data_IF_625042925832
#
_entry.id   IF_625042925832
#
_cell.length_a   1.000
_cell.length_b   1.000
_cell.length_c   1.000
_cell.angle_alpha   90.00
_cell.angle_beta   90.00
_cell.angle_gamma   90.00
#
_symmetry.space_group_name_H-M   'P 1'
#
loop_
_entity.id
_entity.type
_entity.pdbx_description
1 polymer ?
2 polymer ?
3 water ?
#
# COMPACT_ATOMS: atom_id res chain seq x y z
N UNK A 2 12.75 -8.54 -14.55
CA UNK A 2 11.39 -8.94 -14.01
C UNK A 2 11.14 -8.20 -12.70
N UNK A 3 10.30 -7.16 -12.72
CA UNK A 3 10.07 -6.19 -11.60
C UNK A 3 9.44 -6.92 -10.39
N UNK A 4 10.12 -6.98 -9.24
CA UNK A 4 9.69 -7.76 -8.03
C UNK A 4 9.32 -6.88 -6.81
N UNK A 5 8.13 -7.03 -6.25
CA UNK A 5 7.81 -6.37 -4.93
C UNK A 5 8.07 -7.42 -3.84
N UNK A 6 8.84 -7.12 -2.81
CA UNK A 6 8.93 -8.02 -1.63
C UNK A 6 8.30 -7.40 -0.36
N UNK A 7 8.17 -8.22 0.69
CA UNK A 7 7.64 -7.82 2.00
C UNK A 7 8.45 -8.46 3.10
N UNK A 8 9.16 -7.69 3.94
CA UNK A 8 10.01 -8.26 4.98
C UNK A 8 9.15 -8.92 6.08
N UNK A 9 7.89 -8.51 6.22
CA UNK A 9 6.94 -9.05 7.22
C UNK A 9 5.64 -9.27 6.44
N UNK A 10 5.09 -10.49 6.34
CA UNK A 10 3.76 -10.71 5.67
C UNK A 10 2.64 -10.82 6.70
N UNK A 11 2.98 -10.75 7.99
CA UNK A 11 1.98 -10.77 9.10
C UNK A 11 2.36 -9.77 10.19
N UNK A 12 1.45 -8.82 10.44
CA UNK A 12 1.47 -7.88 11.59
C UNK A 12 0.33 -8.20 12.58
N UNK A 13 0.72 -8.27 13.85
CA UNK A 13 -0.18 -8.41 15.00
C UNK A 13 -0.11 -7.10 15.75
N UNK A 14 -1.17 -6.34 15.75
CA UNK A 14 -1.16 -4.96 16.35
C UNK A 14 -2.29 -4.82 17.36
N UNK A 15 -2.08 -3.89 18.26
CA UNK A 15 -3.10 -3.62 19.32
C UNK A 15 -4.16 -2.69 18.76
N UNK A 16 -5.40 -2.88 19.16
CA UNK A 16 -6.47 -1.90 18.89
C UNK A 16 -6.05 -0.49 19.33
N UNK A 17 -6.25 0.53 18.48
CA UNK A 17 -6.03 1.94 18.85
C UNK A 17 -4.59 2.39 18.69
N UNK A 18 -3.67 1.50 18.41
CA UNK A 18 -2.27 1.84 18.15
C UNK A 18 -2.13 2.39 16.70
N UNK A 19 -0.90 2.66 16.34
CA UNK A 19 -0.50 3.03 14.96
C UNK A 19 0.31 1.89 14.39
N UNK A 20 0.24 1.68 13.09
CA UNK A 20 1.07 0.63 12.45
C UNK A 20 1.56 1.09 11.09
N UNK A 21 2.77 0.63 10.80
CA UNK A 21 3.37 0.88 9.48
C UNK A 21 3.68 -0.48 8.84
N UNK A 22 3.10 -0.71 7.67
CA UNK A 22 3.20 -2.02 6.95
C UNK A 22 4.02 -1.67 5.71
N UNK A 23 5.05 -2.45 5.43
CA UNK A 23 6.09 -2.13 4.40
C UNK A 23 5.98 -3.05 3.19
N UNK A 24 6.15 -2.52 1.98
CA UNK A 24 6.56 -3.38 0.86
C UNK A 24 7.59 -2.65 0.02
N UNK A 25 8.53 -3.45 -0.51
CA UNK A 25 9.81 -3.01 -1.07
C UNK A 25 9.72 -3.22 -2.57
N UNK A 26 10.34 -2.34 -3.27
CA UNK A 26 10.48 -2.45 -4.71
C UNK A 26 11.91 -2.05 -5.03
N UNK A 27 12.39 -2.39 -6.24
CA UNK A 27 13.76 -2.06 -6.61
C UNK A 27 13.80 -0.59 -7.03
N UNK A 28 14.83 0.16 -6.67
CA UNK A 28 15.01 1.54 -7.18
C UNK A 28 16.47 1.65 -7.58
N UNK A 29 16.75 2.45 -8.59
CA UNK A 29 18.13 2.74 -9.08
C UNK A 29 18.23 4.21 -9.47
N UNK A 30 19.32 4.88 -9.12
CA UNK A 30 19.54 6.28 -9.54
C UNK A 30 18.18 6.98 -9.39
N UNK A 31 17.59 7.46 -10.47
CA UNK A 31 16.40 8.37 -10.41
C UNK A 31 15.08 7.59 -10.26
N UNK A 32 14.14 8.27 -9.66
CA UNK A 32 12.83 7.69 -9.41
C UNK A 32 11.92 8.76 -9.98
N UNK A 33 11.49 8.57 -11.23
CA UNK A 33 10.60 9.58 -11.83
C UNK A 33 9.20 9.30 -11.24
N UNK A 34 8.70 10.19 -10.37
CA UNK A 34 7.33 10.07 -9.78
C UNK A 34 6.30 10.00 -10.89
N UNK A 35 6.58 10.60 -12.05
CA UNK A 35 5.68 10.58 -13.22
C UNK A 35 5.38 9.12 -13.62
N UNK A 36 6.27 8.15 -13.42
CA UNK A 36 6.10 6.78 -13.94
C UNK A 36 5.70 5.83 -12.82
N UNK A 37 5.82 6.28 -11.56
CA UNK A 37 5.69 5.42 -10.35
C UNK A 37 4.19 5.32 -9.98
N UNK A 38 3.71 4.10 -9.77
CA UNK A 38 2.33 3.92 -9.21
C UNK A 38 2.45 3.11 -7.93
N UNK A 39 1.89 3.64 -6.82
CA UNK A 39 1.80 2.84 -5.56
C UNK A 39 0.31 2.77 -5.15
N UNK A 40 -0.17 1.52 -5.04
CA UNK A 40 -1.58 1.18 -4.74
C UNK A 40 -1.59 0.37 -3.47
N UNK A 41 -2.39 0.82 -2.50
CA UNK A 41 -2.72 0.01 -1.31
C UNK A 41 -4.23 -0.21 -1.30
N UNK A 42 -4.59 -1.47 -1.09
CA UNK A 42 -6.01 -1.85 -0.93
C UNK A 42 -6.11 -3.00 0.07
N UNK A 43 -7.28 -3.10 0.63
CA UNK A 43 -7.65 -4.28 1.46
C UNK A 43 -9.08 -4.64 1.10
N UNK A 44 -9.21 -5.87 0.62
CA UNK A 44 -10.47 -6.43 0.09
C UNK A 44 -10.85 -5.54 -1.09
N UNK A 45 -11.99 -4.88 -1.01
CA UNK A 45 -12.63 -4.06 -2.07
C UNK A 45 -12.38 -2.57 -1.81
N UNK A 46 -11.62 -2.23 -0.74
CA UNK A 46 -11.44 -0.84 -0.22
C UNK A 46 -10.12 -0.21 -0.77
N UNK A 47 -10.19 0.87 -1.53
CA UNK A 47 -8.96 1.61 -1.93
C UNK A 47 -8.44 2.33 -0.65
N UNK A 48 -7.18 2.09 -0.30
CA UNK A 48 -6.55 2.87 0.81
C UNK A 48 -5.70 4.00 0.22
N UNK A 49 -4.71 3.65 -0.60
CA UNK A 49 -3.82 4.65 -1.26
C UNK A 49 -3.85 4.40 -2.78
N UNK A 50 -4.04 5.43 -3.57
CA UNK A 50 -3.79 5.44 -5.01
C UNK A 50 -2.83 6.61 -5.30
N UNK A 51 -1.54 6.29 -5.40
CA UNK A 51 -0.40 7.26 -5.58
C UNK A 51 0.09 7.15 -7.03
N UNK A 52 -0.18 8.20 -7.79
CA UNK A 52 0.07 8.32 -9.25
C UNK A 52 0.65 9.71 -9.49
N UNK A 53 1.63 9.84 -10.40
CA UNK A 53 2.33 11.17 -10.51
C UNK A 53 2.72 11.82 -9.17
N UNK A 54 3.28 11.11 -8.19
CA UNK A 54 3.84 11.80 -6.99
C UNK A 54 2.77 12.45 -6.11
N UNK A 55 1.51 12.06 -6.32
CA UNK A 55 0.29 12.60 -5.63
C UNK A 55 -0.71 11.46 -5.25
N UNK A 56 -0.91 11.28 -3.90
CA UNK A 56 -2.06 10.57 -3.31
C UNK A 56 -3.31 11.22 -3.91
N UNK A 57 -4.21 10.42 -4.42
CA UNK A 57 -5.55 10.85 -4.91
C UNK A 57 -6.60 10.46 -3.86
N UNK A 58 -7.29 11.47 -3.31
CA UNK A 58 -8.08 11.33 -2.05
C UNK A 58 -9.57 11.17 -2.34
N UNK A 59 -10.01 11.44 -3.57
CA UNK A 59 -11.42 11.20 -3.97
C UNK A 59 -11.69 9.69 -3.86
N UNK A 60 -10.75 8.83 -4.26
CA UNK A 60 -10.92 7.35 -4.42
C UNK A 60 -10.79 6.62 -3.07
N UNK A 61 -10.35 7.27 -2.00
CA UNK A 61 -9.92 6.58 -0.76
C UNK A 61 -11.13 6.12 0.07
N UNK A 62 -11.29 4.82 0.33
CA UNK A 62 -12.42 4.35 1.17
C UNK A 62 -12.54 5.22 2.43
N UNK A 63 -13.79 5.48 2.81
CA UNK A 63 -14.14 6.36 3.93
C UNK A 63 -13.55 5.83 5.24
N UNK A 64 -13.40 4.52 5.41
CA UNK A 64 -12.98 3.99 6.74
C UNK A 64 -11.55 4.49 7.05
N UNK A 65 -10.78 4.79 6.00
CA UNK A 65 -9.35 5.19 6.09
C UNK A 65 -9.17 6.72 5.97
N UNK A 66 -10.24 7.50 5.79
CA UNK A 66 -10.17 8.99 5.81
C UNK A 66 -9.38 9.42 7.07
N UNK A 67 -8.27 10.15 6.87
CA UNK A 67 -7.46 10.88 7.90
C UNK A 67 -6.67 9.93 8.79
N UNK A 68 -6.61 8.63 8.44
CA UNK A 68 -5.90 7.61 9.22
C UNK A 68 -4.78 6.97 8.38
N UNK A 69 -4.87 7.00 7.04
CA UNK A 69 -3.97 6.21 6.17
C UNK A 69 -3.06 7.17 5.39
N UNK A 70 -1.75 6.89 5.36
CA UNK A 70 -0.81 7.77 4.66
C UNK A 70 0.29 6.91 4.06
N UNK A 71 0.67 7.20 2.83
CA UNK A 71 1.91 6.66 2.25
C UNK A 71 3.10 7.47 2.80
N UNK A 72 4.12 6.83 3.35
CA UNK A 72 5.35 7.52 3.82
C UNK A 72 6.23 7.79 2.60
N UNK A 73 6.11 8.93 1.99
CA UNK A 73 6.78 9.16 0.68
C UNK A 73 8.29 9.51 0.80
N UNK A 74 8.81 9.88 1.96
CA UNK A 74 10.27 10.09 2.16
C UNK A 74 10.97 8.74 2.04
N UNK A 75 10.17 7.67 1.95
CA UNK A 75 10.66 6.26 1.94
C UNK A 75 10.84 5.76 0.50
N UNK A 76 10.16 6.40 -0.46
CA UNK A 76 10.09 5.83 -1.85
C UNK A 76 11.52 5.69 -2.36
N UNK A 77 12.41 6.55 -1.93
CA UNK A 77 13.74 6.61 -2.59
C UNK A 77 14.62 5.42 -2.18
N UNK A 78 14.34 4.76 -1.07
CA UNK A 78 15.11 3.59 -0.54
C UNK A 78 14.42 2.30 -0.99
N UNK A 79 13.34 2.47 -1.74
CA UNK A 79 12.55 1.36 -2.33
C UNK A 79 11.61 0.79 -1.32
N UNK A 80 11.10 1.69 -0.46
CA UNK A 80 10.16 1.40 0.66
C UNK A 80 8.81 2.10 0.37
N UNK A 81 7.73 1.36 0.22
CA UNK A 81 6.40 1.92 -0.03
C UNK A 81 5.56 1.64 1.21
N UNK A 82 5.77 2.39 2.27
CA UNK A 82 5.29 2.06 3.62
C UNK A 82 3.94 2.75 3.89
N UNK A 83 2.94 1.96 4.22
CA UNK A 83 1.58 2.39 4.55
C UNK A 83 1.50 2.58 6.07
N UNK A 84 1.21 3.79 6.52
CA UNK A 84 1.03 4.07 7.96
C UNK A 84 -0.49 4.22 8.19
N UNK A 85 -1.00 3.55 9.22
CA UNK A 85 -2.43 3.66 9.64
C UNK A 85 -2.43 3.97 11.14
N UNK A 86 -3.06 5.08 11.46
CA UNK A 86 -3.17 5.61 12.83
C UNK A 86 -4.53 5.12 13.38
N UNK A 87 -4.57 4.95 14.67
CA UNK A 87 -5.82 4.66 15.43
C UNK A 87 -6.37 3.33 14.85
N UNK A 88 -5.60 2.24 14.89
CA UNK A 88 -6.02 0.96 14.27
C UNK A 88 -7.38 0.47 14.88
N UNK A 89 -8.27 0.13 13.99
CA UNK A 89 -9.63 -0.31 14.32
C UNK A 89 -9.70 -1.86 14.21
N UNK A 90 -10.66 -2.49 14.91
CA UNK A 90 -10.87 -3.95 14.64
C UNK A 90 -11.13 -4.19 13.15
N UNK A 91 -11.85 -3.34 12.45
CA UNK A 91 -12.15 -3.52 11.00
C UNK A 91 -10.87 -3.38 10.17
N UNK A 92 -9.74 -2.92 10.74
CA UNK A 92 -8.47 -2.84 9.96
C UNK A 92 -7.86 -4.24 9.78
N UNK A 93 -8.29 -5.24 10.57
CA UNK A 93 -7.82 -6.64 10.43
C UNK A 93 -8.21 -7.17 9.04
N UNK A 94 -7.32 -7.90 8.43
CA UNK A 94 -7.49 -8.52 7.10
C UNK A 94 -6.28 -8.57 6.26
N UNK A 95 -6.49 -8.79 4.95
CA UNK A 95 -5.45 -9.00 3.95
C UNK A 95 -5.28 -7.70 3.16
N UNK A 96 -4.09 -7.13 3.20
CA UNK A 96 -3.72 -5.88 2.47
C UNK A 96 -2.97 -6.30 1.22
N UNK A 97 -3.13 -5.56 0.14
CA UNK A 97 -2.25 -5.74 -1.02
C UNK A 97 -1.60 -4.38 -1.35
N UNK A 98 -0.32 -4.45 -1.54
CA UNK A 98 0.65 -3.43 -2.04
C UNK A 98 0.90 -3.71 -3.52
N UNK A 99 0.40 -2.90 -4.47
CA UNK A 99 0.80 -2.95 -5.89
C UNK A 99 1.71 -1.76 -6.20
N UNK A 100 2.86 -2.02 -6.87
CA UNK A 100 3.81 -0.96 -7.30
C UNK A 100 4.15 -1.18 -8.77
N UNK A 101 4.01 -0.14 -9.60
CA UNK A 101 4.41 -0.18 -11.02
C UNK A 101 5.49 0.89 -11.23
N UNK A 102 6.51 0.49 -11.98
CA UNK A 102 7.65 1.34 -12.41
C UNK A 102 8.24 0.57 -13.60
N UNK A 103 7.66 0.71 -14.79
CA UNK A 103 7.91 -0.24 -15.90
C UNK A 103 7.35 -1.60 -15.55
N UNK A 104 6.07 -1.82 -15.76
CA UNK A 104 5.59 -3.11 -15.30
C UNK A 104 5.53 -3.15 -13.77
N UNK A 105 4.99 -4.23 -13.21
CA UNK A 105 4.29 -4.14 -11.89
C UNK A 105 4.40 -5.45 -11.11
N UNK A 106 4.12 -5.39 -9.82
CA UNK A 106 4.01 -6.62 -8.99
C UNK A 106 3.22 -6.25 -7.74
N UNK A 107 2.65 -7.22 -7.03
CA UNK A 107 1.83 -6.93 -5.83
C UNK A 107 2.18 -8.01 -4.82
N UNK A 108 2.12 -7.69 -3.55
CA UNK A 108 2.28 -8.67 -2.48
C UNK A 108 1.14 -8.50 -1.47
N UNK A 109 0.88 -9.57 -0.73
CA UNK A 109 -0.18 -9.64 0.27
C UNK A 109 0.46 -9.52 1.66
N UNK A 110 -0.17 -8.73 2.53
CA UNK A 110 0.19 -8.66 3.97
C UNK A 110 -1.06 -8.95 4.78
N UNK A 111 -0.94 -9.76 5.83
CA UNK A 111 -2.05 -9.99 6.76
C UNK A 111 -1.85 -9.17 8.03
N UNK A 112 -2.88 -8.42 8.39
CA UNK A 112 -2.99 -7.70 9.69
C UNK A 112 -3.97 -8.41 10.59
N UNK A 113 -3.53 -8.65 11.82
CA UNK A 113 -4.41 -9.08 12.91
C UNK A 113 -4.38 -8.00 14.02
N UNK A 114 -5.55 -7.66 14.51
CA UNK A 114 -5.78 -6.63 15.56
C UNK A 114 -6.23 -7.35 16.81
N UNK A 115 -5.44 -7.24 17.90
CA UNK A 115 -5.90 -7.62 19.27
C UNK A 115 -6.92 -6.63 19.84
N UNK A 116 -8.11 -7.13 20.14
CA UNK A 116 -9.17 -6.35 20.75
C UNK A 116 -8.70 -5.95 22.13
N UNK A 117 -9.24 -4.92 22.73
CA UNK A 117 -8.72 -4.50 24.02
C UNK A 117 -9.02 -5.52 25.14
N UNK A 118 -7.99 -5.79 25.97
CA UNK A 118 -7.88 -6.71 27.14
C UNK A 118 -8.55 -8.07 26.78
CA UNK B 1 -8.22 4.33 -15.04
C UNK B 1 -7.79 3.15 -15.91
N UNK B 2 -6.57 3.19 -16.45
CA UNK B 2 -5.79 2.00 -16.88
C UNK B 2 -6.37 0.75 -16.21
N UNK B 3 -6.02 -0.44 -16.68
CA UNK B 3 -6.26 -1.65 -15.84
C UNK B 3 -5.16 -2.71 -16.09
N UNK B 4 -4.65 -3.27 -14.98
CA UNK B 4 -3.42 -4.11 -14.82
C UNK B 4 -3.78 -5.48 -14.29
N UNK B 5 -3.20 -6.57 -14.81
CA UNK B 5 -3.40 -7.91 -14.18
C UNK B 5 -2.03 -8.46 -13.81
N UNK B 6 -1.92 -8.96 -12.57
CA UNK B 6 -0.67 -9.52 -12.00
C UNK B 6 -1.04 -10.85 -11.35
N UNK B 7 -0.54 -11.95 -11.91
CA UNK B 7 -0.78 -13.30 -11.37
C UNK B 7 -2.27 -13.44 -11.10
N UNK B 8 -3.14 -13.06 -12.02
CA UNK B 8 -4.59 -13.33 -11.88
C UNK B 8 -5.20 -12.49 -10.72
N UNK B 9 -4.57 -11.40 -10.27
CA UNK B 9 -5.38 -10.33 -9.64
C UNK B 9 -5.26 -9.04 -10.51
N UNK B 10 -6.41 -8.36 -10.71
CA UNK B 10 -6.54 -7.10 -11.49
C UNK B 10 -6.43 -5.91 -10.55
N UNK B 11 -6.03 -4.72 -11.08
CA UNK B 11 -6.03 -3.39 -10.40
C UNK B 11 -6.44 -2.26 -11.38
N UNK B 12 -7.47 -1.43 -11.04
CA UNK B 12 -8.00 -0.29 -11.86
C UNK B 12 -7.82 1.03 -11.09
N UNK B 13 -8.33 2.14 -11.63
CA UNK B 13 -8.35 3.50 -11.01
C UNK B 13 -9.52 3.62 -10.01
N UNK B 14 -9.94 4.85 -9.67
CA UNK B 14 -11.09 5.15 -8.78
C UNK B 14 -12.37 4.43 -9.19
#
# INVERSE_FOLDING_TARGET
NAFTVTVPKDLYVVEYGSNMTIECKFPVEKQLDLAALIVYWEMEDKNIIQFVHGEEDLKVQHSSYRQRARLLKDQLSLGNAALQITDVKLQDAGVYRCMISYGGADYKRITVKVNAPYAAALEHHHHHH
AFLFVIRDRVFRCG
#
